data_IF_787506176200
#
_entry.id   IF_787506176200
#
_cell.length_a   1.000
_cell.length_b   1.000
_cell.length_c   1.000
_cell.angle_alpha   90.00
_cell.angle_beta   90.00
_cell.angle_gamma   90.00
#
_symmetry.space_group_name_H-M   'P 1'
#
loop_
_entity.id
_entity.type
_entity.pdbx_description
1 polymer ?
#
# COMPACT_ATOMS: atom_id res chain seq x y z
N UNK A 1 -4.30 -33.99 -9.96
CA UNK A 1 -3.38 -34.07 -8.62
C UNK A 1 -3.28 -33.09 -8.29
N UNK A 2 -3.82 -31.59 -8.56
CA UNK A 2 -3.51 -30.41 -8.40
C UNK A 2 -3.65 -30.03 -6.77
N UNK A 3 -5.41 -29.90 -6.92
CA UNK A 3 -5.74 -29.46 -5.34
C UNK A 3 -5.51 -29.87 -4.28
N UNK A 4 -5.27 -31.42 -4.31
CA UNK A 4 -4.94 -32.20 -3.40
C UNK A 4 -2.93 -31.64 -2.20
N UNK A 5 -2.44 -31.58 -3.72
CA UNK A 5 -1.31 -30.56 -3.44
C UNK A 5 -1.38 -29.66 -2.90
N UNK A 6 -2.16 -28.55 -2.87
CA UNK A 6 -2.36 -27.36 -2.30
C UNK A 6 -3.15 -27.66 -0.89
N UNK A 7 -4.34 -28.27 -1.04
CA UNK A 7 -4.55 -28.53 0.83
C UNK A 7 -3.03 -29.47 1.39
N UNK A 8 -2.71 -30.45 1.36
CA UNK A 8 -1.46 -30.90 1.48
C UNK A 8 -0.71 -30.40 2.26
N UNK A 9 0.14 -29.50 1.11
CA UNK A 9 1.30 -28.35 1.60
C UNK A 9 0.96 -27.08 2.28
N UNK A 10 -0.22 -27.02 2.44
CA UNK A 10 -0.85 -25.66 3.10
C UNK A 10 -0.35 -24.19 2.91
N UNK A 11 -0.07 -24.59 1.51
CA UNK A 11 0.79 -23.14 1.10
C UNK A 11 -0.17 -21.62 1.08
N UNK A 12 -1.40 -22.18 1.26
CA UNK A 12 -2.29 -20.74 1.93
C UNK A 12 -4.07 -21.92 2.92
N UNK A 13 -4.54 -21.07 3.10
CA UNK A 13 -5.76 -21.52 3.68
C UNK A 13 -6.97 -20.70 3.63
N UNK A 14 -8.00 -21.25 3.48
CA UNK A 14 -9.77 -20.26 3.91
C UNK A 14 -9.15 -19.15 4.68
N UNK A 15 -9.74 -18.06 4.44
CA UNK A 15 -9.15 -16.74 5.12
C UNK A 15 -8.52 -16.31 5.10
N UNK A 16 -6.98 -16.87 4.63
CA UNK A 16 -5.98 -15.86 3.58
C UNK A 16 -6.45 -15.03 2.58
N UNK A 17 -5.59 -13.87 2.47
CA UNK A 17 -5.49 -12.58 1.37
C UNK A 17 -4.00 -13.34 0.63
N UNK A 18 -4.59 -13.59 -0.78
CA UNK A 18 -3.71 -13.70 -1.54
C UNK A 18 -3.45 -13.29 -3.09
N UNK A 19 -2.48 -12.72 -3.26
CA UNK A 19 -2.59 -12.76 -5.10
C UNK A 19 -2.44 -13.34 -5.84
N UNK A 20 -2.73 -13.48 -7.22
CA UNK A 20 -2.56 -14.05 -8.16
C UNK A 20 -2.02 -13.34 -9.18
N UNK A 21 -1.18 -13.05 -10.17
CA UNK A 21 -1.26 -12.41 -11.22
C UNK A 21 -1.39 -10.85 -10.64
N UNK A 22 -2.25 -10.29 -11.28
CA UNK A 22 -3.14 -8.93 -10.46
C UNK A 22 -4.17 -9.13 -9.76
N UNK A 23 -4.94 -10.13 -9.87
CA UNK A 23 -5.65 -10.30 -8.81
C UNK A 23 -5.47 -10.94 -7.51
N UNK A 24 -6.32 -9.96 -6.53
CA UNK A 24 -6.03 -9.78 -4.87
C UNK A 24 -7.35 -10.02 -4.28
N UNK A 25 -7.51 -11.20 -3.59
CA UNK A 25 -8.46 -11.29 -2.44
C UNK A 25 -8.40 -12.49 -1.32
N UNK A 26 -9.44 -12.41 -0.56
CA UNK A 26 -9.79 -13.75 0.87
C UNK A 26 -10.22 -14.72 -0.37
N UNK A 27 -9.31 -16.17 0.28
CA UNK A 27 -9.47 -17.46 0.22
C UNK A 27 -11.01 -17.70 0.56
N UNK A 28 -12.13 -17.65 -0.27
CA UNK A 28 -13.67 -18.27 0.30
C UNK A 28 -13.70 -20.03 0.26
N UNK A 29 -12.76 -20.61 -0.39
CA UNK A 29 -13.06 -21.92 -0.39
C UNK A 29 -11.91 -22.44 -1.38
N UNK A 30 -11.53 -23.75 -0.99
CA UNK A 30 -10.53 -24.47 -1.90
C UNK A 30 -11.02 -25.96 -1.35
N UNK A 31 -11.31 -26.16 -3.05
CA UNK A 31 -11.92 -27.62 -3.41
C UNK A 31 -10.59 -28.15 -4.32
N UNK A 32 -11.04 -29.41 -4.62
CA UNK A 32 -10.25 -30.34 -5.54
C UNK A 32 -9.64 -30.16 -6.57
N UNK A 33 -10.91 -29.29 -7.56
CA UNK A 33 -10.10 -28.45 -8.82
C UNK A 33 -10.02 -27.08 -8.72
N UNK A 34 -10.73 -26.50 -7.73
CA UNK A 34 -10.91 -24.80 -8.07
C UNK A 34 -10.74 -24.55 -6.47
N UNK A 35 -10.20 -23.30 -6.85
CA UNK A 35 -9.94 -22.27 -5.32
C UNK A 35 -10.91 -20.84 -5.72
N UNK A 36 -12.06 -20.66 -4.65
CA UNK A 36 -12.40 -19.34 -4.84
C UNK A 36 -11.67 -18.04 -4.22
N UNK A 37 -12.29 -16.84 -4.90
CA UNK A 37 -11.51 -15.57 -4.00
C UNK A 37 -12.44 -14.68 -4.17
N UNK A 38 -12.60 -14.40 -3.36
CA UNK A 38 -13.13 -12.93 -2.94
C UNK A 38 -12.46 -11.63 -3.06
N UNK A 39 -12.92 -10.47 -4.32
CA UNK A 39 -12.25 -9.73 -4.37
C UNK A 39 -12.37 -8.68 -3.24
N UNK A 40 -11.85 -7.56 -3.18
CA UNK A 40 -12.31 -6.07 -2.23
C UNK A 40 -13.55 -5.55 -3.06
N UNK A 41 -13.78 -5.72 -4.08
CA UNK A 41 -15.33 -5.22 -4.78
C UNK A 41 -16.32 -6.34 -4.62
N UNK A 42 -16.36 -7.34 -4.03
CA UNK A 42 -17.05 -8.85 -3.48
C UNK A 42 -17.69 -9.36 -4.30
N UNK A 43 -16.60 -9.43 -5.69
CA UNK A 43 -16.75 -10.37 -6.67
C UNK A 43 -16.47 -11.73 -6.12
N UNK A 44 -16.50 -12.65 -6.30
CA UNK A 44 -16.07 -14.26 -6.41
C UNK A 44 -15.51 -14.36 -7.76
N UNK A 45 -13.99 -14.73 -6.96
CA UNK A 45 -13.18 -15.12 -8.37
C UNK A 45 -13.41 -16.77 -8.34
N UNK A 46 -13.17 -18.04 -9.50
CA UNK A 46 -12.70 -18.97 -9.37
C UNK A 46 -12.00 -19.20 -10.38
N UNK A 47 -10.87 -19.67 -9.64
CA UNK A 47 -9.62 -20.04 -10.38
C UNK A 47 -9.31 -21.53 -9.90
N UNK A 48 -9.12 -22.21 -11.52
CA UNK A 48 -8.50 -23.77 -11.34
C UNK A 48 -6.89 -23.88 -10.71
N UNK A 49 -7.10 -25.03 -10.05
CA UNK A 49 -5.71 -25.18 -9.03
C UNK A 49 -4.66 -25.73 -9.99
N UNK A 50 -4.93 -25.71 -11.01
CA UNK A 50 -3.59 -26.34 -12.34
C UNK A 50 -3.09 -24.92 -12.82
N UNK A 51 -3.97 -23.69 -12.27
CA UNK A 51 -3.76 -22.04 -13.11
C UNK A 51 -2.45 -21.72 -11.81
N UNK A 52 -3.27 -22.00 -10.41
CA UNK A 52 -2.04 -21.33 -9.43
C UNK A 52 -0.89 -22.28 -9.11
N UNK A 53 -0.64 -23.35 -9.61
CA UNK A 53 0.38 -24.27 -9.63
C UNK A 53 1.74 -23.75 -10.79
N UNK A 54 0.97 -23.32 -11.83
CA UNK A 54 1.94 -22.60 -12.90
C UNK A 54 2.12 -20.84 -12.52
N UNK A 55 1.41 -20.54 -11.71
CA UNK A 55 1.20 -19.04 -11.74
C UNK A 55 2.31 -18.58 -10.18
N UNK A 56 3.04 -17.45 -9.83
CA UNK A 56 3.61 -17.49 -8.85
C UNK A 56 2.34 -16.77 -7.56
N UNK A 57 1.85 -17.37 -6.52
CA UNK A 57 0.72 -17.52 -5.49
C UNK A 57 1.69 -16.06 -4.12
N UNK A 58 1.76 -15.25 -4.36
CA UNK A 58 1.60 -14.21 -3.35
C UNK A 58 0.98 -14.25 -1.76
N UNK A 59 1.27 -15.28 -1.14
CA UNK A 59 0.50 -15.43 -0.02
C UNK A 59 0.24 -14.24 1.27
N UNK A 60 -0.51 -13.30 1.57
CA UNK A 60 -0.02 -11.67 1.82
C UNK A 60 0.10 -12.01 3.32
N UNK A 61 -1.20 -12.81 4.05
CA UNK A 61 -1.44 -12.67 5.52
C UNK A 61 -0.77 -14.38 5.79
N UNK A 62 -0.41 -14.97 5.17
CA UNK A 62 0.14 -16.29 5.66
C UNK A 62 -0.84 -17.07 7.25
N UNK A 63 -2.01 -16.86 7.04
CA UNK A 63 -2.70 -17.22 8.24
C UNK A 63 -2.47 -16.14 9.57
N UNK A 64 -1.83 -14.72 9.39
CA UNK A 64 -2.17 -14.02 10.00
C UNK A 64 -3.11 -13.18 9.78
N UNK A 65 -3.65 -12.35 10.89
CA UNK A 65 -4.78 -10.91 10.62
C UNK A 65 -4.20 -9.78 10.51
N UNK A 66 -2.79 -10.00 10.12
CA UNK A 66 -1.84 -8.65 9.40
C UNK A 66 -1.32 -9.18 8.45
N UNK A 67 -1.29 -7.43 7.58
CA UNK A 67 -0.27 -8.10 6.66
C UNK A 67 0.57 -6.53 6.51
N UNK A 68 1.78 -6.41 5.66
CA UNK A 68 1.95 -5.15 4.88
C UNK A 68 1.51 -4.32 4.08
N UNK A 69 1.04 -3.02 4.62
CA UNK A 69 0.68 -2.52 3.01
C UNK A 69 1.37 -1.47 3.20
N UNK A 70 1.83 -1.02 1.43
CA UNK A 70 2.59 0.28 1.03
C UNK A 70 1.36 1.40 0.29
N UNK A 71 2.02 2.76 0.60
CA UNK A 71 1.37 3.78 -0.50
C UNK A 71 2.89 4.35 -0.55
N UNK A 72 2.67 5.40 -1.62
CA UNK A 72 3.74 6.04 -2.45
C UNK A 72 3.23 7.31 -2.75
N UNK A 73 3.75 8.35 -1.63
CA UNK A 73 3.37 9.52 -2.00
C UNK A 73 4.41 10.22 -2.84
N UNK A 74 4.15 11.51 -3.73
CA UNK A 74 5.12 12.31 -4.45
C UNK A 74 5.07 13.43 -3.92
N UNK A 75 6.10 14.34 -3.26
CA UNK A 75 5.85 15.89 -3.22
C UNK A 75 6.78 16.11 -4.23
N UNK A 76 7.23 17.25 -4.25
CA UNK A 76 8.05 18.02 -4.64
C UNK A 76 9.13 18.14 -4.45
N UNK A 77 10.78 18.11 -4.73
CA UNK A 77 12.07 18.01 -4.23
C UNK A 77 12.41 19.05 -3.43
N UNK A 78 11.44 20.18 -3.96
CA UNK A 78 11.63 21.47 -2.63
C UNK A 78 11.53 21.43 -1.58
N UNK A 79 10.76 20.48 -1.18
CA UNK A 79 10.60 20.13 0.13
C UNK A 79 11.30 19.07 0.93
N UNK A 80 11.50 19.54 2.58
CA UNK A 80 11.90 18.63 3.45
C UNK A 80 11.51 17.39 3.31
N UNK A 81 12.36 16.33 3.07
CA UNK A 81 11.50 14.95 2.99
C UNK A 81 11.15 14.57 4.30
N UNK A 82 12.15 15.07 5.31
CA UNK A 82 12.23 14.56 7.18
C UNK A 82 11.08 14.82 7.41
N UNK A 83 10.81 16.19 6.89
CA UNK A 83 9.18 16.65 7.94
C UNK A 83 8.61 16.18 7.17
N UNK A 84 7.98 16.07 5.82
CA UNK A 84 7.24 14.99 5.21
C UNK A 84 6.92 13.80 6.12
N UNK A 85 8.20 12.96 5.89
CA UNK A 85 7.99 11.89 6.61
C UNK A 85 7.31 11.79 7.83
N UNK A 86 7.30 12.52 8.89
CA UNK A 86 7.18 13.01 10.43
C UNK A 86 5.69 13.36 9.95
N UNK A 87 5.31 14.04 8.58
CA UNK A 87 3.48 14.34 8.59
C UNK A 87 3.16 12.87 8.56
N UNK A 88 3.69 12.02 7.53
CA UNK A 88 3.16 10.77 6.87
C UNK A 88 2.79 9.62 8.06
N UNK A 89 3.99 9.96 8.69
CA UNK A 89 4.15 8.66 10.30
C UNK A 89 2.73 9.31 11.22
N UNK A 90 2.61 10.40 11.29
CA UNK A 90 1.93 11.16 12.59
C UNK A 90 0.54 10.38 12.23
N UNK A 91 -0.18 10.93 10.82
CA UNK A 91 -1.03 10.71 10.15
C UNK A 91 -1.30 8.61 10.10
N UNK A 92 -0.80 8.20 9.96
CA UNK A 92 -0.53 6.51 9.07
C UNK A 92 -0.47 5.67 11.31
N UNK A 93 0.04 6.31 12.07
CA UNK A 93 0.18 5.99 13.16
C UNK A 93 -1.49 6.56 14.38
N UNK A 94 -2.64 7.12 13.77
CA UNK A 94 -3.67 7.72 14.42
C UNK A 94 -4.85 6.98 13.28
N UNK A 95 -4.11 6.24 12.53
CA UNK A 95 -5.50 5.46 12.01
C UNK A 95 -5.59 3.81 12.25
N UNK A 96 -7.23 3.72 12.83
CA UNK A 96 -7.30 2.28 13.73
C UNK A 96 -6.93 1.13 13.12
N UNK A 97 -6.75 0.85 12.18
CA UNK A 97 -6.31 -0.69 11.30
C UNK A 97 -4.51 -0.32 10.86
N UNK A 98 -4.21 0.57 11.73
CA UNK A 98 -2.59 0.28 11.78
C UNK A 98 -1.92 -0.34 12.89
N UNK A 99 -1.15 -0.93 12.82
CA UNK A 99 -0.38 -1.66 14.04
C UNK A 99 0.58 -1.15 14.28
N UNK A 100 1.70 -0.53 15.11
CA UNK A 100 2.63 -0.34 15.29
C UNK A 100 2.82 -1.21 16.46
N UNK A 101 3.91 -1.97 16.58
CA UNK A 101 4.33 -1.97 18.16
C UNK A 101 6.45 -2.49 17.48
N UNK A 102 6.50 -1.93 18.83
CA UNK A 102 8.12 -1.35 18.93
C UNK A 102 8.70 -2.19 19.54
N UNK A 103 8.41 -3.66 20.21
CA UNK A 103 8.96 -4.28 20.57
C UNK A 103 9.97 -5.34 20.24
N UNK A 104 11.03 -5.60 21.09
CA UNK A 104 12.32 -6.42 20.16
C UNK A 104 12.37 -7.67 19.49
N UNK A 105 11.02 -8.12 20.30
CA UNK A 105 10.68 -9.35 19.81
C UNK A 105 9.58 -9.39 18.34
N UNK A 106 8.94 -8.37 18.31
CA UNK A 106 7.39 -8.72 17.12
C UNK A 106 7.65 -7.20 16.35
N UNK A 107 8.97 -6.51 15.87
CA UNK A 107 8.73 -4.93 15.14
C UNK A 107 8.12 -5.21 14.06
N UNK A 108 7.07 -4.09 14.40
CA UNK A 108 5.52 -3.85 13.48
C UNK A 108 5.79 -2.16 13.32
N UNK A 109 7.03 -1.63 12.46
CA UNK A 109 7.32 -0.41 12.27
C UNK A 109 7.04 0.14 11.24
N UNK A 110 6.99 1.87 11.21
CA UNK A 110 6.48 2.18 9.97
C UNK A 110 7.90 2.38 9.14
N UNK A 111 8.39 1.80 7.71
CA UNK A 111 8.88 2.37 6.72
C UNK A 111 8.92 2.93 5.88
N UNK A 112 10.30 3.48 5.28
CA UNK A 112 9.87 4.32 4.79
C UNK A 112 10.66 4.22 3.41
N UNK A 113 10.88 4.30 2.15
CA UNK A 113 11.68 4.08 0.97
C UNK A 113 12.07 5.22 0.49
N UNK A 114 12.70 6.46 0.26
CA UNK A 114 12.50 7.52 -0.90
C UNK A 114 13.35 6.99 -2.27
N UNK A 115 12.65 7.81 -3.38
CA UNK A 115 13.48 7.46 -4.32
C UNK A 115 13.09 9.41 -4.73
N UNK A 116 14.33 9.36 -5.60
CA UNK A 116 14.65 10.56 -6.63
C UNK A 116 13.71 10.25 -7.54
N UNK A 117 12.66 11.03 -8.50
CA UNK A 117 12.45 11.13 -9.84
C UNK A 117 12.49 12.48 -10.89
N UNK A 118 12.41 12.53 -12.18
CA UNK A 118 12.69 13.55 -12.46
C UNK A 118 12.05 15.19 -11.87
N UNK A 119 10.82 14.99 -11.30
CA UNK A 119 10.44 16.35 -11.08
C UNK A 119 9.38 16.56 -9.33
N UNK A 120 10.21 14.85 -9.06
CA UNK A 120 9.35 14.79 -7.83
C UNK A 120 10.11 13.71 -6.88
N UNK A 121 10.32 14.04 -5.38
CA UNK A 121 10.55 12.84 -4.18
C UNK A 121 9.29 11.83 -4.11
N UNK A 122 9.42 10.90 -4.56
CA UNK A 122 8.44 9.49 -4.06
C UNK A 122 9.23 8.63 -2.57
N UNK A 123 8.35 9.40 -1.51
CA UNK A 123 8.43 8.60 -0.28
C UNK A 123 7.37 7.45 -0.28
N UNK A 124 7.44 5.88 -0.28
CA UNK A 124 6.73 4.87 -0.52
C UNK A 124 6.95 4.63 1.40
N UNK A 125 5.63 4.61 1.87
CA UNK A 125 6.03 4.04 3.54
C UNK A 125 5.07 2.99 3.18
N UNK A 126 5.86 1.85 3.66
CA UNK A 126 5.38 0.63 3.88
C UNK A 126 5.04 0.51 5.70
N UNK A 127 3.52 0.19 6.17
CA UNK A 127 3.22 -0.16 7.40
C UNK A 127 2.24 -1.56 7.66
N UNK A 128 1.92 -1.74 8.83
CA UNK A 128 1.27 -3.09 9.04
C UNK A 128 -0.03 -2.78 9.39
N UNK A 129 -1.18 -3.65 8.84
CA UNK A 129 -2.28 -3.42 8.81
C UNK A 129 -3.18 -4.73 9.62
N UNK A 130 -4.64 -4.46 10.49
CA UNK A 130 -5.13 -5.44 10.64
C UNK A 130 -6.37 -5.82 10.14
N UNK A 131 -6.26 -5.18 9.17
CA UNK A 131 -7.45 -5.89 7.96
C UNK A 131 -7.11 -6.03 6.79
N UNK A 132 -6.15 -6.90 6.11
CA UNK A 132 -5.66 -7.59 4.97
C UNK A 132 -7.03 -7.30 3.61
N UNK A 133 -7.69 -7.63 4.00
CA UNK A 133 -9.38 -7.76 2.96
C UNK A 133 -9.35 -6.34 2.69
N UNK A 134 -9.65 -5.30 3.68
CA UNK A 134 -10.08 -3.58 3.39
C UNK A 134 -9.09 -3.23 3.14
N UNK A 135 -7.44 -3.70 2.57
CA UNK A 135 -6.55 -2.53 2.61
C UNK A 135 -6.52 -1.48 1.83
N UNK A 136 -7.77 -1.81 0.44
CA UNK A 136 -7.43 -0.39 -0.23
C UNK A 136 -8.40 0.60 -0.05
N UNK A 137 -9.38 0.00 1.06
CA UNK A 137 -10.18 1.39 2.18
C UNK A 137 -9.40 2.14 2.77
N UNK A 138 -8.40 1.21 3.46
CA UNK A 138 -7.83 1.66 4.40
C UNK A 138 -6.71 2.66 3.64
N UNK A 139 -6.33 2.52 2.82
CA UNK A 139 -4.99 2.98 1.59
C UNK A 139 -5.85 4.19 1.69
N UNK A 140 -6.96 4.56 1.28
CA UNK A 140 -7.73 6.08 0.51
C UNK A 140 -7.58 6.60 1.71
N UNK A 141 -8.34 6.14 2.61
CA UNK A 141 -8.59 6.98 3.86
C UNK A 141 -7.25 7.46 4.33
N UNK A 142 -6.31 6.64 4.46
CA UNK A 142 -4.97 7.08 5.01
C UNK A 142 -4.37 8.68 4.21
N UNK A 143 -4.20 8.41 2.60
CA UNK A 143 -3.75 9.28 2.13
C UNK A 143 -4.92 10.28 1.78
N UNK A 144 -6.00 10.19 1.88
CA UNK A 144 -6.48 11.58 1.89
C UNK A 144 -6.61 12.29 3.06
N UNK A 145 -6.82 11.35 4.44
CA UNK A 145 -6.02 12.24 5.74
C UNK A 145 -4.54 12.99 5.66
N UNK A 146 -3.69 12.08 4.96
CA UNK A 146 -2.32 12.76 4.36
C UNK A 146 -2.60 14.09 3.93
N UNK A 147 -2.63 13.80 2.86
CA UNK A 147 -3.28 15.11 1.57
C UNK A 147 -3.70 15.93 2.28
N UNK A 148 -5.06 16.10 2.57
CA UNK A 148 -5.50 16.80 3.39
C UNK A 148 -4.22 17.71 4.47
N UNK A 149 -3.69 17.03 5.37
CA UNK A 149 -2.18 17.70 6.20
C UNK A 149 -1.41 18.22 5.30
N UNK A 150 -0.83 17.71 4.26
CA UNK A 150 0.14 18.70 3.42
C UNK A 150 -0.23 19.86 3.11
N UNK A 151 -1.57 20.00 2.85
CA UNK A 151 -2.43 21.04 1.92
C UNK A 151 -2.30 22.10 3.18
N UNK A 152 -2.56 21.80 4.38
CA UNK A 152 -2.48 22.98 5.80
C UNK A 152 -0.94 22.67 5.69
N UNK A 153 0.04 22.41 5.87
CA UNK A 153 1.43 22.44 5.61
C UNK A 153 1.84 23.48 4.71
N UNK A 154 0.75 23.60 3.80
CA UNK A 154 1.50 24.09 2.49
C UNK A 154 2.04 23.31 1.66
N UNK A 155 2.29 21.94 1.80
CA UNK A 155 3.12 21.01 0.94
C UNK A 155 2.35 21.08 -0.40
N UNK A 156 2.93 21.57 -1.41
CA UNK A 156 1.86 20.66 -2.93
C UNK A 156 2.60 20.30 -3.75
N UNK A 157 1.75 19.29 -4.70
CA UNK A 157 2.18 18.32 -5.38
C UNK A 157 3.51 18.76 -6.20
N UNK A 158 3.94 17.99 -7.02
CA UNK A 158 5.27 17.77 -7.56
C UNK A 158 4.45 18.92 -8.98
N UNK A 159 5.65 20.03 -9.08
CA UNK A 159 5.04 20.80 -11.08
C UNK A 159 6.14 19.75 -11.78
N UNK A 160 5.25 19.42 -12.41
CA UNK A 160 6.36 18.89 -13.99
C UNK A 160 7.10 19.92 -14.29
N UNK A 161 8.22 19.65 -14.73
CA UNK A 161 9.42 20.50 -15.01
C UNK A 161 8.95 21.57 -16.05
N UNK A 162 8.20 21.01 -17.00
CA UNK A 162 7.80 22.30 -18.16
C UNK A 162 7.39 23.29 -17.34
N UNK A 163 6.34 23.18 -16.38
CA UNK A 163 5.69 24.24 -15.77
C UNK A 163 6.62 24.88 -14.89
N UNK A 164 7.60 24.44 -14.59
CA UNK A 164 8.48 24.96 -13.44
C UNK A 164 9.18 26.11 -13.80
N UNK A 165 9.58 26.40 -15.30
CA UNK A 165 10.46 27.28 -15.85
C UNK A 165 9.25 28.82 -15.47
N UNK A 166 7.94 27.97 -16.30
CA UNK A 166 6.88 29.03 -16.27
C UNK A 166 6.52 29.93 -14.74
N UNK A 167 6.55 28.79 -13.87
CA UNK A 167 6.10 29.22 -12.30
C UNK A 167 7.20 30.05 -11.82
N UNK A 168 8.47 29.70 -11.85
CA UNK A 168 9.82 30.46 -11.35
C UNK A 168 9.98 32.02 -11.76
N UNK A 169 9.39 32.04 -13.01
CA UNK A 169 9.33 33.21 -13.54
C UNK A 169 8.55 34.14 -13.52
N UNK A 170 7.09 33.63 -12.99
CA UNK A 170 6.19 34.40 -12.63
C UNK A 170 6.65 34.83 -11.12
N UNK A 171 6.97 33.58 -10.05
CA UNK A 171 7.09 34.19 -9.18
C UNK A 171 7.67 35.04 -8.62
N UNK A 172 9.39 35.12 -9.70
CA UNK A 172 10.36 36.44 -9.47
C UNK A 172 9.57 37.44 -9.58
N UNK A 173 8.33 37.57 -10.89
CA UNK A 173 7.79 38.98 -11.12
C UNK A 173 6.61 39.50 -10.52
N UNK A 174 6.32 38.76 -9.56
CA UNK A 174 5.46 39.47 -7.81
C UNK A 174 6.45 40.35 -7.44
N UNK A 175 6.13 41.38 -6.95
CA UNK A 175 6.97 42.13 -6.32
C UNK A 175 6.59 41.78 -4.72
N UNK A 176 8.33 42.09 -4.43
CA UNK A 176 8.25 41.87 -2.81
C UNK A 176 7.33 42.97 -2.16
N UNK A 177 6.34 42.39 -1.75
CA UNK A 177 5.44 43.24 -0.44
C UNK A 177 6.33 42.89 0.62
#
# INVERSE_FOLDING_TARGET
>A
VSGLLMISAKIFRNGDVIMVGDLKGVVTDISLRTTKLRTYDRNEVIIPNSVLLKENVINLTSGKKETVASIIFAIDYIYDTEKVKLIIENMIKNDPNVIVILKKEKKREIRFVVRIKEWSTEIECLFWINEPANEEFIKSRITENVNNRLKEEKILPPIPGVLRKEYLERKNQQPKD
#
